data_IF_262468260220
#
_entry.id   IF_262468260220
#
_cell.length_a   1.000
_cell.length_b   1.000
_cell.length_c   1.000
_cell.angle_alpha   90.00
_cell.angle_beta   90.00
_cell.angle_gamma   90.00
#
_symmetry.space_group_name_H-M   'P 1'
#
loop_
_entity.id
_entity.type
_entity.pdbx_description
1 polymer ?
#
# COMPACT_ATOMS: atom_id res chain seq x y z
N UNK A 1 12.98 -9.12 -42.07
CA UNK A 1 12.92 -8.42 -41.60
C UNK A 1 12.51 -7.71 -40.64
N UNK A 2 14.20 -8.01 -39.43
CA UNK A 2 13.70 -7.37 -38.34
C UNK A 2 13.21 -5.83 -38.30
N UNK A 3 12.28 -4.99 -38.01
CA UNK A 3 12.43 -3.53 -38.19
C UNK A 3 13.11 -2.97 -36.95
N UNK A 4 14.51 -2.76 -36.82
CA UNK A 4 15.58 -2.00 -36.02
C UNK A 4 14.33 -1.21 -35.16
N UNK A 5 13.99 -1.63 -34.02
CA UNK A 5 12.72 -0.39 -33.66
C UNK A 5 13.98 0.94 -33.16
N UNK A 6 13.31 2.11 -33.10
CA UNK A 6 14.14 2.88 -32.69
C UNK A 6 14.35 2.83 -31.28
N UNK A 7 15.14 3.70 -30.13
CA UNK A 7 15.70 3.27 -29.02
C UNK A 7 14.62 4.19 -28.67
N UNK A 8 13.89 3.45 -27.17
CA UNK A 8 12.43 4.66 -26.81
C UNK A 8 13.66 5.42 -25.47
N UNK A 9 13.45 6.84 -25.70
CA UNK A 9 13.44 7.39 -24.58
C UNK A 9 12.46 7.81 -23.82
N UNK A 10 12.91 8.82 -22.84
CA UNK A 10 12.36 9.38 -21.78
C UNK A 10 11.05 9.93 -22.27
N UNK A 11 11.52 11.39 -23.16
CA UNK A 11 10.46 11.78 -23.94
C UNK A 11 9.65 11.63 -24.81
N UNK A 12 9.84 10.13 -24.94
CA UNK A 12 8.19 9.78 -25.71
C UNK A 12 7.08 9.44 -25.05
N UNK A 13 7.05 8.95 -23.41
CA UNK A 13 6.67 9.35 -22.33
C UNK A 13 5.87 10.41 -23.03
N UNK A 14 5.77 11.64 -23.06
CA UNK A 14 5.60 13.12 -22.97
C UNK A 14 4.47 12.91 -24.38
N UNK A 15 4.81 11.98 -25.24
CA UNK A 15 4.03 11.95 -26.84
C UNK A 15 3.36 10.88 -26.66
N UNK A 16 3.14 9.67 -26.05
CA UNK A 16 2.31 8.89 -26.52
C UNK A 16 1.28 8.16 -25.07
N UNK A 17 2.04 8.91 -23.91
CA UNK A 17 1.31 8.48 -22.35
C UNK A 17 0.72 9.82 -22.26
N UNK A 18 -1.10 9.23 -21.37
CA UNK A 18 -1.91 10.72 -20.90
C UNK A 18 -0.93 11.12 -19.99
N UNK A 19 -1.12 12.68 -19.79
CA UNK A 19 -0.01 13.34 -18.97
C UNK A 19 -0.59 13.56 -17.63
N UNK A 20 -1.23 12.57 -16.89
CA UNK A 20 -1.47 12.09 -15.68
C UNK A 20 -0.60 11.99 -14.62
N UNK A 21 0.75 11.50 -15.07
CA UNK A 21 2.15 11.25 -14.24
C UNK A 21 3.24 12.36 -14.71
N UNK A 22 4.17 12.39 -13.83
CA UNK A 22 5.61 13.07 -14.13
C UNK A 22 6.64 12.60 -13.62
N UNK A 23 6.75 11.27 -14.51
CA UNK A 23 7.92 10.34 -14.24
C UNK A 23 9.75 11.39 -14.20
N UNK A 24 9.93 10.18 -13.39
CA UNK A 24 11.53 11.06 -13.12
C UNK A 24 12.52 10.67 -14.81
N UNK A 25 13.33 11.70 -14.67
CA UNK A 25 14.32 11.77 -15.94
C UNK A 25 14.85 10.77 -16.43
N UNK A 26 15.20 9.85 -15.86
CA UNK A 26 15.75 8.56 -15.87
C UNK A 26 14.76 6.98 -16.91
N UNK A 27 15.00 6.62 -17.65
CA UNK A 27 14.34 4.83 -17.34
C UNK A 27 14.62 3.67 -16.91
N UNK A 28 14.22 3.40 -15.95
CA UNK A 28 14.84 2.06 -14.82
C UNK A 28 14.66 0.82 -16.30
N UNK A 29 15.78 -0.08 -16.57
CA UNK A 29 15.86 -0.78 -17.47
C UNK A 29 16.37 -2.60 -16.89
N UNK A 30 16.85 -2.43 -15.70
CA UNK A 30 17.53 -3.72 -14.64
C UNK A 30 16.99 -3.13 -13.23
N UNK A 31 16.38 -4.16 -12.86
CA UNK A 31 16.22 -4.55 -11.49
C UNK A 31 16.84 -5.90 -10.48
N UNK A 32 17.60 -5.84 -9.75
CA UNK A 32 18.22 -6.88 -8.92
C UNK A 32 18.41 -6.61 -7.11
N UNK A 33 17.44 -7.63 -6.51
CA UNK A 33 17.24 -6.80 -5.03
C UNK A 33 16.68 -5.47 -4.97
N UNK A 34 17.61 -4.66 -4.05
CA UNK A 34 17.42 -3.38 -3.42
C UNK A 34 18.50 -2.54 -4.67
N UNK A 35 18.63 -2.81 -5.83
CA UNK A 35 19.30 -1.85 -6.85
C UNK A 35 18.58 -2.28 -8.19
N UNK A 36 18.81 -0.76 -8.86
CA UNK A 36 18.44 -0.64 -10.44
C UNK A 36 19.41 -0.11 -10.98
N UNK A 37 19.10 -0.39 -12.62
CA UNK A 37 20.14 0.60 -13.50
C UNK A 37 18.93 0.88 -14.35
N UNK A 38 19.41 2.38 -14.84
CA UNK A 38 18.99 2.91 -15.96
C UNK A 38 19.70 2.62 -17.53
N UNK A 39 18.45 3.52 -17.87
CA UNK A 39 19.65 3.20 -19.47
C UNK A 39 20.68 3.11 -20.14
N UNK A 40 21.34 4.38 -19.18
CA UNK A 40 22.91 5.07 -19.29
C UNK A 40 24.01 3.76 -18.70
N UNK A 41 23.57 2.43 -17.34
CA UNK A 41 24.13 1.90 -17.05
C UNK A 41 24.48 2.48 -15.39
N UNK A 42 23.72 3.78 -15.51
CA UNK A 42 23.52 4.19 -13.59
C UNK A 42 22.99 3.49 -12.77
N UNK A 43 23.39 3.31 -11.92
CA UNK A 43 22.62 2.18 -10.57
C UNK A 43 22.42 3.25 -9.49
N UNK A 44 21.20 2.51 -9.11
CA UNK A 44 20.51 3.32 -7.86
C UNK A 44 19.97 2.45 -6.82
N UNK A 45 20.09 2.97 -5.83
CA UNK A 45 19.17 2.12 -4.75
C UNK A 45 18.01 2.74 -4.37
N UNK A 46 17.35 1.43 -4.26
CA UNK A 46 15.71 1.39 -3.99
C UNK A 46 14.83 1.29 -3.14
N UNK A 47 14.94 2.19 -2.62
CA UNK A 47 13.91 2.63 -1.53
C UNK A 47 12.94 3.16 -1.05
N UNK A 48 12.14 3.40 -2.53
CA UNK A 48 10.61 3.79 -3.07
C UNK A 48 9.87 2.38 -2.66
N UNK A 49 10.43 0.78 -3.68
CA UNK A 49 10.13 0.19 -3.66
C UNK A 49 8.87 -0.26 -4.57
N UNK A 50 8.84 0.97 -5.40
CA UNK A 50 7.27 1.02 -6.11
C UNK A 50 6.16 1.49 -5.61
N UNK A 51 6.46 2.26 -4.43
CA UNK A 51 5.27 2.56 -3.90
C UNK A 51 4.99 1.58 -3.13
N UNK A 52 6.04 0.95 -1.99
CA UNK A 52 5.35 -0.35 -1.10
C UNK A 52 5.25 -1.27 -1.87
N UNK A 53 5.26 -1.74 -2.73
CA UNK A 53 5.29 -2.83 -3.89
C UNK A 53 6.10 -4.14 -3.95
N UNK A 54 7.15 -3.58 -3.87
CA UNK A 54 8.23 -4.58 -4.15
C UNK A 54 8.80 -5.07 -2.82
N UNK A 55 7.90 -6.41 -2.05
CA UNK A 55 8.34 -6.52 -0.84
C UNK A 55 9.32 -6.85 -1.04
N UNK A 56 9.58 -7.61 -1.68
CA UNK A 56 11.10 -9.08 -1.76
C UNK A 56 12.30 -8.17 -2.93
N UNK A 57 11.91 -7.32 -3.38
CA UNK A 57 13.29 -6.33 -3.87
C UNK A 57 12.56 -7.22 -5.57
N UNK A 58 13.62 -6.18 -6.16
CA UNK A 58 13.67 -6.58 -8.02
C UNK A 58 13.96 -8.06 -7.97
N UNK A 59 13.41 -8.62 -9.04
CA UNK A 59 13.69 -9.76 -9.88
C UNK A 59 13.66 -11.25 -8.59
N UNK A 60 13.60 -11.18 -7.78
CA UNK A 60 13.20 -11.68 -6.57
C UNK A 60 13.42 -13.69 -6.89
N UNK A 61 14.10 -14.12 -6.76
CA UNK A 61 14.47 -15.61 -7.60
C UNK A 61 13.36 -16.35 -7.05
N UNK A 62 12.70 -16.42 -5.58
CA UNK A 62 11.34 -17.42 -5.40
C UNK A 62 10.02 -16.48 -6.73
N UNK A 63 10.01 -15.45 -6.91
CA UNK A 63 9.00 -15.08 -7.34
C UNK A 63 8.99 -15.41 -8.72
N UNK A 64 10.18 -15.16 -9.18
CA UNK A 64 10.62 -15.33 -10.62
C UNK A 64 10.06 -16.80 -10.72
N UNK A 65 10.91 -17.65 -10.01
CA UNK A 65 10.79 -19.16 -10.32
C UNK A 65 9.18 -19.25 -10.48
N UNK A 66 8.36 -19.14 -9.49
CA UNK A 66 6.94 -19.28 -9.28
C UNK A 66 5.75 -18.13 -10.49
N UNK A 67 6.46 -17.16 -11.28
CA UNK A 67 5.98 -16.98 -12.19
C UNK A 67 6.31 -17.80 -13.48
N UNK A 68 7.54 -17.86 -13.59
CA UNK A 68 7.97 -19.55 -14.69
C UNK A 68 7.24 -20.64 -14.81
N UNK A 69 7.67 -21.29 -13.73
CA UNK A 69 6.54 -21.88 -13.78
C UNK A 69 5.25 -22.27 -13.86
N UNK A 70 4.15 -21.20 -13.57
CA UNK A 70 3.04 -21.04 -13.54
C UNK A 70 2.40 -20.43 -15.13
N UNK A 71 3.59 -19.65 -15.83
CA UNK A 71 3.21 -19.41 -17.17
C UNK A 71 3.63 -20.30 -18.11
N UNK A 72 4.27 -21.50 -17.68
CA UNK A 72 4.49 -22.70 -18.50
C UNK A 72 3.24 -23.53 -18.12
N UNK A 73 2.40 -23.50 -16.90
CA UNK A 73 1.27 -24.03 -16.79
C UNK A 73 -0.22 -23.88 -17.21
N UNK A 74 -0.48 -22.84 -16.71
CA UNK A 74 -2.11 -22.14 -17.03
C UNK A 74 -1.57 -20.35 -16.10
N UNK A 75 -2.87 -19.42 -17.32
CA UNK A 75 -2.09 -18.54 -17.18
C UNK A 75 -4.01 -17.61 -16.83
N UNK A 76 -5.16 -17.90 -17.55
CA UNK A 76 -5.92 -17.97 -16.98
C UNK A 76 -7.51 -18.87 -17.51
N UNK A 77 -8.28 -18.92 -16.48
CA UNK A 77 -9.33 -19.70 -16.64
C UNK A 77 -10.92 -19.36 -16.18
N UNK A 78 -11.03 -18.01 -15.71
CA UNK A 78 -12.04 -17.00 -15.31
C UNK A 78 -12.12 -18.22 -13.96
N UNK A 79 -13.31 -16.53 -12.97
CA UNK A 79 -13.91 -17.84 -12.18
C UNK A 79 -15.01 -17.96 -12.14
N UNK A 80 -15.31 -18.58 -13.29
CA UNK A 80 -16.55 -19.49 -13.61
C UNK A 80 -15.92 -20.83 -13.61
N UNK A 81 -14.75 -20.98 -13.60
CA UNK A 81 -13.60 -21.95 -12.99
C UNK A 81 -12.98 -21.66 -11.89
N UNK A 82 -12.69 -22.61 -10.96
CA UNK A 82 -11.43 -22.33 -10.36
C UNK A 82 -10.00 -23.04 -10.84
N UNK A 83 -9.23 -23.20 -9.79
CA UNK A 83 -7.92 -23.02 -9.58
C UNK A 83 -7.01 -23.07 -8.92
N UNK A 84 -5.78 -23.98 -9.07
CA UNK A 84 -4.94 -24.41 -7.73
C UNK A 84 -4.48 -23.28 -7.02
N UNK A 85 -3.54 -22.59 -7.93
CA UNK A 85 -2.58 -21.16 -7.35
C UNK A 85 -3.76 -20.44 -6.07
N UNK A 86 -4.95 -19.91 -6.83
CA UNK A 86 -5.57 -19.33 -5.85
C UNK A 86 -6.36 -19.77 -4.87
N UNK A 87 -6.80 -21.46 -4.97
CA UNK A 87 -7.32 -21.71 -3.68
C UNK A 87 -6.28 -22.11 -2.48
N UNK A 88 -5.04 -22.18 -3.11
CA UNK A 88 -3.72 -22.67 -2.54
C UNK A 88 -3.56 -20.95 -1.78
N UNK A 89 -3.63 -19.88 -2.50
CA UNK A 89 -3.76 -18.64 -1.79
C UNK A 89 -4.37 -18.04 -0.54
N UNK A 90 -5.86 -18.18 -0.52
CA UNK A 90 -7.09 -18.27 0.03
C UNK A 90 -6.56 -19.05 1.56
N UNK A 91 -6.20 -20.70 1.19
CA UNK A 91 -5.77 -21.08 2.61
C UNK A 91 -4.47 -20.49 3.66
N UNK A 92 -3.81 -20.20 2.83
CA UNK A 92 -2.19 -18.85 3.12
C UNK A 92 -2.76 -17.86 4.06
N UNK A 93 -3.64 -17.39 3.11
CA UNK A 93 -4.27 -16.16 4.25
C UNK A 93 -5.17 -16.46 5.20
N UNK A 94 -6.29 -17.17 5.16
CA UNK A 94 -7.02 -17.80 5.56
C UNK A 94 -6.12 -18.01 7.11
N UNK A 95 -5.44 -19.44 6.47
CA UNK A 95 -4.81 -19.52 7.91
C UNK A 95 -4.16 -19.01 9.09
N UNK A 96 -3.30 -17.27 8.20
CA UNK A 96 -2.47 -16.64 8.88
C UNK A 96 -3.49 -15.27 9.29
N UNK A 97 -4.40 -14.66 9.06
CA UNK A 97 -5.50 -14.24 9.40
C UNK A 97 -6.66 -14.36 10.27
N UNK A 98 -7.37 -13.64 10.86
CA UNK A 98 -8.62 -13.72 11.28
C UNK A 98 -9.99 -13.74 10.21
N UNK A 99 -9.18 -14.24 9.11
CA UNK A 99 -10.25 -14.19 7.47
C UNK A 99 -10.80 -15.60 7.48
N UNK A 100 -12.03 -15.70 7.02
CA UNK A 100 -12.46 -17.65 7.06
C UNK A 100 -12.25 -16.94 5.40
N UNK A 101 -12.93 -15.82 4.15
CA UNK A 101 -12.80 -16.26 2.86
C UNK A 101 -11.99 -15.10 2.75
N UNK A 102 -11.88 -15.22 1.09
CA UNK A 102 -11.02 -14.41 0.69
C UNK A 102 -11.90 -14.11 -1.11
N UNK A 103 -11.40 -12.96 -1.33
CA UNK A 103 -11.90 -12.66 -2.75
C UNK A 103 -10.84 -11.91 -3.48
N UNK A 104 -10.59 -12.04 -4.46
CA UNK A 104 -9.21 -12.03 -5.30
C UNK A 104 -9.81 -10.45 -6.81
N UNK A 105 -8.23 -9.67 -6.81
CA UNK A 105 -9.02 -8.84 -8.05
C UNK A 105 -7.60 -8.41 -8.19
N UNK A 106 -7.36 -7.27 -8.92
CA UNK A 106 -6.10 -7.27 -9.36
C UNK A 106 -5.65 -5.73 -8.91
N UNK A 107 -6.14 -4.87 -8.49
CA UNK A 107 -5.51 -3.77 -7.64
C UNK A 107 -6.20 -3.79 -6.46
N UNK A 108 -5.52 -2.74 -5.61
CA UNK A 108 -6.22 -2.37 -4.41
C UNK A 108 -7.54 -1.70 -4.03
N UNK A 109 -7.75 -0.59 -5.57
CA UNK A 109 -9.03 -0.24 -5.95
C UNK A 109 -9.81 -0.84 -5.41
N UNK A 110 -9.68 -1.67 -6.75
CA UNK A 110 -10.68 -3.37 -6.52
C UNK A 110 -10.98 -4.13 -5.17
N UNK A 111 -10.15 -4.05 -4.32
CA UNK A 111 -10.35 -4.65 -3.33
C UNK A 111 -10.88 -3.72 -2.28
N UNK A 112 -10.85 -2.56 -2.16
CA UNK A 112 -11.90 -1.71 -1.75
C UNK A 112 -13.43 -1.53 -1.88
N UNK A 113 -13.18 -1.36 -3.28
CA UNK A 113 -14.52 -1.43 -4.08
C UNK A 113 -15.36 -2.73 -3.75
N UNK A 114 -14.88 -3.84 -3.53
CA UNK A 114 -15.09 -5.01 -2.76
C UNK A 114 -15.64 -4.81 -1.13
N UNK A 115 -14.82 -4.07 -0.59
CA UNK A 115 -14.82 -4.37 0.75
C UNK A 115 -16.40 -2.86 1.02
N UNK A 116 -16.16 -2.03 0.19
CA UNK A 116 -17.35 -0.75 0.54
C UNK A 116 -18.92 -1.32 0.33
N UNK A 117 -18.57 -2.41 -1.16
CA UNK A 117 -19.87 -2.98 -1.69
C UNK A 117 -19.96 -3.97 -0.40
N UNK A 118 -19.47 -4.74 0.33
CA UNK A 118 -19.76 -6.01 0.77
C UNK A 118 -20.20 -5.23 2.25
N UNK A 119 -19.88 -4.38 2.79
CA UNK A 119 -20.39 -3.40 3.64
C UNK A 119 -21.71 -3.14 3.50
N UNK A 120 -21.84 -1.81 2.65
CA UNK A 120 -23.43 -1.71 2.35
C UNK A 120 -24.64 -2.45 1.97
N UNK A 121 -23.86 -4.00 1.82
CA UNK A 121 -25.10 -5.05 1.17
C UNK A 121 -25.25 -5.59 2.68
N UNK A 122 -24.19 -6.06 3.37
CA UNK A 122 -24.64 -6.27 4.57
C UNK A 122 -25.44 -5.64 5.33
N UNK A 123 -25.45 -4.22 5.39
CA UNK A 123 -25.97 -3.09 6.30
C UNK A 123 -27.70 -3.21 5.88
N UNK A 124 -27.66 -2.95 4.17
CA UNK A 124 -28.93 -2.97 3.78
C UNK A 124 -30.19 -4.33 4.04
N UNK A 125 -29.16 -5.93 4.22
CA UNK A 125 -29.58 -6.97 4.35
C UNK A 125 -29.73 -7.53 5.43
N UNK A 126 -29.14 -6.86 6.69
CA UNK A 126 -29.71 -6.73 7.97
C UNK A 126 -30.55 -5.86 8.68
N UNK A 127 -30.53 -4.80 8.03
CA UNK A 127 -30.94 -3.34 8.82
C UNK A 127 -31.93 -2.28 8.19
N UNK A 128 -32.13 -2.69 6.17
CA UNK A 128 -32.58 -1.89 5.82
C UNK A 128 -31.73 -0.65 4.93
N UNK A 129 -31.97 0.05 3.61
CA UNK A 129 -31.13 0.35 2.93
C UNK A 129 -31.37 1.92 3.23
N UNK A 130 -31.64 2.69 4.95
CA UNK A 130 -30.85 3.53 5.17
C UNK A 130 -30.04 3.88 5.74
N UNK A 131 -29.17 2.38 6.13
CA UNK A 131 -28.32 2.06 6.67
C UNK A 131 -26.60 1.76 5.68
N UNK A 132 -26.29 3.26 5.28
CA UNK A 132 -25.34 2.65 4.13
C UNK A 132 -24.59 3.80 4.08
N UNK A 133 -23.87 4.64 4.57
CA UNK A 133 -23.08 5.51 5.04
C UNK A 133 -21.91 5.41 5.57
N UNK A 134 -20.94 5.71 5.12
CA UNK A 134 -19.65 5.42 5.10
C UNK A 134 -18.57 6.58 5.63
N UNK A 135 -18.05 6.48 6.68
CA UNK A 135 -17.02 7.64 7.45
C UNK A 135 -15.54 6.94 7.44
N UNK A 136 -15.11 8.01 6.70
CA UNK A 136 -13.51 7.80 6.18
C UNK A 136 -12.75 8.84 7.09
N UNK A 137 -11.42 9.16 6.96
CA UNK A 137 -10.64 9.76 7.75
C UNK A 137 -10.29 11.10 6.19
N UNK A 138 -9.92 12.12 7.33
CA UNK A 138 -9.40 13.45 6.14
C UNK A 138 -8.21 12.13 5.74
N UNK A 139 -7.50 13.08 4.42
CA UNK A 139 -6.21 12.78 4.02
C UNK A 139 -6.05 11.22 3.65
N UNK A 140 -6.94 10.35 3.81
CA UNK A 140 -6.88 8.85 3.34
C UNK A 140 -6.92 8.26 2.22
N UNK A 141 -6.31 7.82 1.64
CA UNK A 141 -6.35 7.22 0.27
C UNK A 141 -6.58 5.61 0.12
N UNK A 142 -7.87 5.50 -0.80
CA UNK A 142 -8.09 4.07 -0.86
C UNK A 142 -8.23 3.95 -1.96
N UNK A 143 -7.81 4.69 -3.42
CA UNK A 143 -7.90 4.36 -4.84
C UNK A 143 -8.18 5.09 -5.73
N UNK A 144 -8.45 4.95 -6.85
CA UNK A 144 -8.86 6.32 -8.27
C UNK A 144 -10.24 5.65 -8.80
N UNK A 145 -10.42 4.76 -8.12
CA UNK A 145 -12.18 4.40 -9.06
C UNK A 145 -13.51 5.15 -8.56
N UNK A 146 -14.48 5.54 -9.13
CA UNK A 146 -15.23 6.61 -8.60
C UNK A 146 -15.32 6.64 -6.98
N UNK A 147 -15.82 5.31 -6.59
CA UNK A 147 -15.95 4.94 -5.32
C UNK A 147 -15.51 4.94 -4.21
N UNK A 148 -13.95 4.30 -4.80
CA UNK A 148 -12.80 4.65 -3.85
C UNK A 148 -12.09 5.73 -3.73
N UNK A 149 -11.94 6.24 -4.80
CA UNK A 149 -11.78 7.96 -5.10
C UNK A 149 -13.42 8.74 -3.89
N UNK A 150 -14.19 8.85 -3.86
CA UNK A 150 -15.25 9.18 -3.13
C UNK A 150 -15.03 8.85 -1.54
N UNK A 151 -14.29 7.91 -1.02
CA UNK A 151 -14.42 7.65 -0.20
C UNK A 151 -12.93 8.12 1.15
N UNK A 152 -11.95 8.37 -0.06
CA UNK A 152 -10.85 9.03 -0.10
C UNK A 152 -10.91 10.28 0.28
N UNK A 153 -9.97 10.84 1.74
CA UNK A 153 -10.20 11.94 2.28
C UNK A 153 -9.29 13.13 1.39
N UNK A 154 -8.80 12.92 0.03
CA UNK A 154 -7.90 14.08 -0.35
C UNK A 154 -8.77 14.88 -1.93
N UNK A 155 -9.66 15.75 -1.41
CA UNK A 155 -10.08 16.89 -2.83
C UNK A 155 -9.34 16.62 -4.17
N UNK A 156 -8.10 16.52 -3.99
CA UNK A 156 -7.05 17.18 -5.08
C UNK A 156 -7.66 15.76 -5.91
N UNK A 157 -7.85 14.21 -5.71
CA UNK A 157 -8.02 13.27 -6.34
C UNK A 157 -9.57 12.94 -6.26
N UNK A 158 -10.30 13.92 -6.06
CA UNK A 158 -11.65 13.41 -6.90
C UNK A 158 -12.26 14.95 -7.41
N UNK A 159 -11.96 16.20 -6.94
CA UNK A 159 -12.69 16.70 -7.97
C UNK A 159 -11.98 17.07 -9.01
N UNK A 160 -13.74 18.06 -9.58
CA UNK A 160 -14.04 17.45 -11.23
C UNK A 160 -14.63 16.24 -11.81
N UNK A 161 -14.14 15.27 -10.98
CA UNK A 161 -15.23 13.57 -11.47
C UNK A 161 -16.25 13.53 -10.70
N UNK A 162 -17.22 14.58 -10.51
CA UNK A 162 -18.65 14.64 -9.38
C UNK A 162 -19.85 13.84 -10.78
N UNK A 163 -20.66 13.47 -9.75
CA UNK A 163 -21.22 13.98 -8.93
C UNK A 163 -20.32 12.33 -7.73
N UNK A 164 -19.95 12.47 -6.72
CA UNK A 164 -19.33 12.22 -5.40
C UNK A 164 -20.18 10.84 -5.36
N UNK A 165 -20.21 9.51 -4.59
CA UNK A 165 -20.90 8.57 -4.64
C UNK A 165 -21.50 9.17 -3.23
N UNK A 166 -22.96 9.12 -2.90
CA UNK A 166 -23.48 9.39 -1.75
C UNK A 166 -23.55 8.87 -0.14
N UNK A 167 -23.54 9.74 0.84
CA UNK A 167 -23.52 8.99 2.33
C UNK A 167 -21.56 8.80 2.48
N UNK A 168 -21.03 9.55 1.98
CA UNK A 168 -19.80 9.31 2.45
C UNK A 168 -19.86 10.76 3.51
N UNK A 169 -18.81 10.49 4.61
CA UNK A 169 -18.44 11.49 5.46
C UNK A 169 -16.88 11.23 5.51
N UNK A 170 -16.10 11.99 5.82
CA UNK A 170 -14.86 12.21 6.38
C UNK A 170 -14.91 13.14 7.96
N UNK A 171 -13.74 12.26 8.82
CA UNK A 171 -13.62 12.95 10.24
C UNK A 171 -12.00 13.03 10.56
N UNK A 172 -11.52 13.91 11.30
CA UNK A 172 -9.88 13.73 11.36
C UNK A 172 -9.22 12.62 11.71
N UNK A 173 -8.10 11.97 10.97
CA UNK A 173 -7.06 11.35 11.39
C UNK A 173 -6.90 11.20 12.79
N UNK A 174 -7.20 9.78 13.75
CA UNK A 174 -6.61 10.21 15.35
C UNK A 174 -7.26 10.55 15.94
N UNK A 175 -8.38 11.37 15.53
CA UNK A 175 -9.56 11.88 16.18
C UNK A 175 -11.28 11.07 17.03
N UNK A 176 -11.09 10.18 18.09
CA UNK A 176 -11.86 9.50 17.94
C UNK A 176 -13.43 10.29 18.73
N UNK A 177 -13.29 11.53 19.03
CA UNK A 177 -14.47 12.23 19.69
C UNK A 177 -14.99 13.03 18.15
N UNK A 178 -14.32 12.71 17.36
CA UNK A 178 -14.84 13.27 16.03
C UNK A 178 -15.52 12.12 15.30
N UNK A 179 -15.12 11.28 15.18
CA UNK A 179 -15.65 9.41 14.76
C UNK A 179 -16.85 9.32 15.95
N UNK A 180 -16.67 9.69 16.94
CA UNK A 180 -17.98 9.04 17.73
C UNK A 180 -19.17 10.72 17.83
N UNK A 181 -18.51 11.45 17.30
CA UNK A 181 -19.66 12.90 17.20
C UNK A 181 -20.17 12.74 15.52
N UNK A 182 -19.83 11.57 14.87
CA UNK A 182 -20.36 11.64 13.35
C UNK A 182 -20.92 10.06 12.87
N UNK A 183 -20.39 8.98 14.08
CA UNK A 183 -21.06 8.08 13.54
C UNK A 183 -22.64 7.59 14.17
N UNK A 184 -23.42 6.79 13.07
CA UNK A 184 -24.77 6.83 13.41
C UNK A 184 -25.31 5.50 13.04
N UNK A 185 -26.74 5.39 13.32
CA UNK A 185 -27.47 4.21 13.17
C UNK A 185 -27.63 4.19 11.82
N UNK A 186 -27.35 5.21 10.66
CA UNK A 186 -27.30 5.16 9.51
C UNK A 186 -25.76 4.31 8.86
N UNK A 187 -24.46 4.42 9.50
CA UNK A 187 -23.32 4.22 9.30
C UNK A 187 -23.45 2.29 9.14
N UNK A 188 -23.07 2.50 7.59
CA UNK A 188 -22.21 0.73 7.75
C UNK A 188 -20.94 0.61 7.63
N UNK A 189 -20.35 1.34 7.48
CA UNK A 189 -18.76 0.80 8.04
C UNK A 189 -18.10 2.38 8.32
N UNK A 190 -17.25 1.80 8.88
CA UNK A 190 -15.71 3.39 9.38
C UNK A 190 -14.61 2.84 8.65
N UNK A 191 -13.66 2.97 7.81
CA UNK A 191 -12.61 2.67 6.74
C UNK A 191 -11.49 3.62 7.69
N UNK A 192 -10.72 2.87 7.82
CA UNK A 192 -8.83 3.43 8.50
C UNK A 192 -8.39 2.64 7.67
N UNK A 193 -7.12 3.40 7.61
CA UNK A 193 -5.60 2.86 7.04
C UNK A 193 -5.09 2.89 8.58
N UNK A 194 -4.61 2.08 8.73
CA UNK A 194 -3.54 1.67 10.17
C UNK A 194 -2.65 2.45 10.07
N UNK A 195 -2.26 3.07 8.85
CA UNK A 195 -1.38 3.85 9.15
C UNK A 195 -1.88 4.96 7.30
N UNK A 196 -1.54 5.93 7.53
CA UNK A 196 -2.07 6.61 6.23
C UNK A 196 -0.19 7.03 5.58
N UNK A 197 -0.25 6.45 4.48
CA UNK A 197 0.89 5.82 3.71
C UNK A 197 0.95 7.35 3.12
N UNK A 198 0.07 7.48 2.23
CA UNK A 198 0.00 8.94 1.12
C UNK A 198 0.52 10.37 1.49
N UNK A 199 -0.26 10.44 2.73
CA UNK A 199 -0.49 11.42 4.19
C UNK A 199 0.56 12.05 4.24
N UNK A 200 1.39 11.59 4.44
CA UNK A 200 2.52 11.87 5.85
C UNK A 200 3.48 10.83 6.92
N UNK A 201 3.01 9.65 6.32
CA UNK A 201 3.16 8.07 7.23
C UNK A 201 3.03 8.32 8.41
N UNK A 202 1.46 8.72 8.51
CA UNK A 202 1.05 8.72 10.02
C UNK A 202 0.22 7.62 10.25
N UNK A 203 1.20 6.88 11.48
CA UNK A 203 0.46 5.65 12.53
C UNK A 203 -0.41 6.26 12.93
N UNK A 204 -1.29 5.38 13.02
CA UNK A 204 -2.75 5.26 14.29
C UNK A 204 -2.52 5.39 15.66
N UNK A 205 -2.97 6.00 16.43
CA UNK A 205 -2.85 5.98 17.99
C UNK A 205 -3.48 4.33 18.41
N UNK A 206 -3.00 3.30 18.86
CA UNK A 206 -3.42 2.43 19.22
C UNK A 206 -5.13 2.78 19.99
N UNK A 207 -5.04 3.96 21.09
CA UNK A 207 -6.46 3.93 22.12
C UNK A 207 -7.61 4.37 20.62
N UNK A 208 -7.42 5.02 19.49
CA UNK A 208 -8.01 5.37 18.44
C UNK A 208 -8.35 4.18 17.63
N UNK A 209 -8.24 2.96 17.51
CA UNK A 209 -8.47 2.24 16.81
C UNK A 209 -8.98 1.07 17.63
N UNK A 210 -8.50 1.06 18.51
CA UNK A 210 -9.98 0.18 19.75
C UNK A 210 -10.58 1.05 19.97
N UNK A 211 -10.90 2.17 20.26
CA UNK A 211 -12.05 3.52 20.08
C UNK A 211 -13.22 2.94 18.89
N UNK A 212 -12.41 3.24 17.51
CA UNK A 212 -13.53 2.40 16.44
C UNK A 212 -14.04 1.31 16.74
N UNK A 213 -13.41 0.63 16.86
CA UNK A 213 -13.42 -0.65 16.81
C UNK A 213 -15.08 -0.55 17.97
N UNK A 214 -14.64 -0.33 19.27
CA UNK A 214 -15.88 -0.35 20.15
C UNK A 214 -17.32 0.69 19.39
N UNK A 215 -16.97 1.98 18.64
CA UNK A 215 -17.86 2.36 18.71
C UNK A 215 -18.83 1.76 17.44
N UNK A 216 -17.64 1.29 16.50
CA UNK A 216 -18.27 0.16 15.28
C UNK A 216 -19.58 -0.81 15.90
N UNK A 217 -18.93 -1.40 16.71
CA UNK A 217 -19.51 -2.75 17.75
C UNK A 217 -21.13 -1.76 18.09
N UNK A 218 -20.35 -0.82 18.79
CA UNK A 218 -21.86 -0.29 19.17
C UNK A 218 -23.20 0.07 18.29
N UNK A 219 -22.86 0.47 17.29
CA UNK A 219 -23.64 1.20 15.80
C UNK A 219 -24.29 0.06 14.91
N UNK A 220 -23.58 -1.08 15.23
CA UNK A 220 -23.73 -2.54 14.25
C UNK A 220 -22.88 -1.78 13.09
N UNK A 221 -22.25 -1.19 12.93
CA UNK A 221 -21.45 -0.73 11.71
C UNK A 221 -19.81 -1.60 11.29
N UNK A 222 -19.46 -1.83 10.56
CA UNK A 222 -18.15 -2.70 9.99
C UNK A 222 -16.96 -1.55 10.09
N UNK A 223 -15.86 -2.42 10.89
CA UNK A 223 -14.82 -1.53 10.45
C UNK A 223 -14.17 -2.65 9.47
N UNK A 224 -13.60 -1.75 8.79
CA UNK A 224 -12.77 -1.92 7.58
C UNK A 224 -11.37 -1.50 7.77
N UNK A 225 -10.36 -1.97 7.27
CA UNK A 225 -8.96 -1.96 7.90
C UNK A 225 -8.09 -1.84 6.44
N UNK A 226 -8.32 -0.92 5.50
CA UNK A 226 -7.47 -0.83 3.97
C UNK A 226 -5.63 -0.70 4.65
N UNK A 227 -5.28 -2.23 4.45
CA UNK A 227 -3.95 -2.74 4.93
C UNK A 227 -3.04 -3.07 3.43
N UNK A 228 -3.52 -2.31 2.34
CA UNK A 228 -2.92 -2.20 1.12
C UNK A 228 -1.46 -2.01 0.88
N UNK A 229 -1.22 -0.73 1.67
CA UNK A 229 -0.18 -0.66 2.07
C UNK A 229 1.17 -0.64 3.14
N UNK A 230 0.37 -1.33 4.65
CA UNK A 230 0.90 -1.38 5.78
C UNK A 230 0.67 -3.07 5.71
N UNK A 231 0.29 -3.52 4.90
CA UNK A 231 0.11 -5.45 5.15
C UNK A 231 1.28 -6.22 3.97
N UNK A 232 0.82 -7.61 4.18
CA UNK A 232 2.10 -8.34 3.77
C UNK A 232 3.34 -7.78 4.21
N UNK A 233 3.63 -7.52 5.70
CA UNK A 233 5.22 -7.75 6.19
C UNK A 233 5.81 -6.08 6.47
N UNK A 234 5.17 -5.21 5.89
CA UNK A 234 5.64 -4.05 5.83
C UNK A 234 5.46 -3.11 7.34
N UNK A 235 5.09 -3.43 8.18
CA UNK A 235 4.74 -2.74 9.99
C UNK A 235 5.58 -4.00 10.65
N UNK A 236 6.10 -4.94 10.29
CA UNK A 236 6.93 -6.50 10.98
C UNK A 236 6.21 -7.21 11.45
N UNK A 237 4.61 -7.37 11.42
CA UNK A 237 3.43 -8.27 11.34
C UNK A 237 2.96 -8.54 9.95
N UNK A 238 2.57 -9.92 9.76
CA UNK A 238 1.61 -9.85 8.20
C UNK A 238 0.90 -8.92 8.03
N UNK A 239 0.07 -8.22 9.03
CA UNK A 239 -1.09 -7.47 8.64
C UNK A 239 -0.99 -6.53 9.84
N UNK A 240 -0.85 -5.32 9.57
CA UNK A 240 -1.05 -4.17 10.84
C UNK A 240 -1.80 -4.61 11.93
N UNK A 241 -3.36 -4.94 11.76
CA UNK A 241 -4.04 -5.04 12.95
C UNK A 241 -3.65 -6.25 13.34
N UNK A 242 -2.95 -6.89 13.76
CA UNK A 242 -1.87 -7.67 14.22
C UNK A 242 -0.69 -6.98 15.29
N UNK A 243 -0.41 -6.15 14.65
CA UNK A 243 0.41 -5.20 15.57
C UNK A 243 -0.16 -4.32 16.56
N UNK A 244 -1.37 -3.46 16.24
CA UNK A 244 -2.04 -2.85 16.83
C UNK A 244 -3.18 -3.92 18.31
N UNK A 245 -3.44 -5.12 17.83
CA UNK A 245 -4.50 -5.76 18.43
C UNK A 245 -5.52 -5.61 18.18
N UNK A 246 -6.14 -5.05 17.24
CA UNK A 246 -7.43 -4.91 16.69
C UNK A 246 -7.85 -5.51 16.01
N UNK A 247 -8.89 -6.26 15.47
CA UNK A 247 -9.21 -7.17 14.54
C UNK A 247 -10.09 -6.35 14.09
N UNK A 248 -10.76 -5.63 12.76
CA UNK A 248 -11.41 -5.22 11.58
C UNK A 248 -12.49 -6.58 11.35
N UNK A 249 -13.70 -6.22 10.89
CA UNK A 249 -14.57 -7.22 10.07
C UNK A 249 -14.30 -7.10 8.74
N UNK A 250 -13.47 -6.40 7.93
CA UNK A 250 -13.13 -6.38 6.69
C UNK A 250 -11.48 -6.25 6.23
N UNK A 251 -10.51 -6.42 5.33
CA UNK A 251 -9.19 -6.41 5.63
C UNK A 251 -9.35 -6.21 4.04
N UNK A 252 -8.48 -5.14 3.37
CA UNK A 252 -7.86 -5.26 2.02
C UNK A 252 -6.50 -5.47 1.48
N UNK A 253 -5.90 -5.95 0.65
CA UNK A 253 -4.51 -5.91 0.68
C UNK A 253 -4.04 -6.11 -0.92
N UNK A 254 -3.05 -5.64 -0.96
CA UNK A 254 -2.60 -5.45 -2.20
C UNK A 254 -1.23 -5.30 -2.72
N UNK A 255 -0.44 -4.47 -3.61
CA UNK A 255 1.03 -3.70 -3.01
C UNK A 255 1.65 -5.43 -2.67
N UNK A 256 2.37 -5.05 -1.71
CA UNK A 256 2.88 -6.14 -1.16
C UNK A 256 2.53 -7.75 -1.48
N UNK A 257 1.96 -8.33 -1.88
CA UNK A 257 0.57 -9.62 -2.06
C UNK A 257 1.27 -9.67 -3.16
N UNK A 258 1.53 -8.85 -4.22
CA UNK A 258 2.60 -9.48 -5.43
C UNK A 258 3.65 -8.85 -5.37
N UNK A 259 4.35 -8.63 -4.66
CA UNK A 259 5.99 -8.14 -4.96
C UNK A 259 6.14 -8.16 -6.61
N UNK A 260 5.34 -6.72 -7.00
CA UNK A 260 5.02 -6.41 -8.00
C UNK A 260 3.97 -7.14 -9.05
N UNK A 261 3.64 -8.11 -9.18
CA UNK A 261 2.72 -8.23 -9.87
C UNK A 261 1.02 -8.10 -9.68
N UNK A 262 0.24 -7.85 -10.36
CA UNK A 262 -0.30 -7.10 -10.23
C UNK A 262 -1.62 -8.61 -9.21
N UNK A 263 -2.36 -7.96 -7.98
CA UNK A 263 -3.22 -8.02 -7.50
C UNK A 263 -3.61 -7.88 -6.34
N UNK A 264 -4.80 -8.41 -5.71
CA UNK A 264 -5.99 -7.46 -4.51
C UNK A 264 -6.28 -8.62 -3.92
N UNK A 265 -6.95 -8.56 -2.94
CA UNK A 265 -7.36 -9.56 -2.06
C UNK A 265 -8.44 -8.39 -0.82
N UNK A 266 -9.72 -8.71 -1.01
CA UNK A 266 -10.56 -8.50 0.47
C UNK A 266 -10.54 -9.46 1.07
N UNK A 267 -10.46 -9.59 2.45
CA UNK A 267 -10.57 -10.66 3.41
C UNK A 267 -11.62 -10.44 4.46
N UNK A 268 -12.77 -11.65 4.79
CA UNK A 268 -13.47 -11.24 5.86
C UNK A 268 -13.74 -12.59 6.38
N UNK A 269 -14.81 -12.45 7.37
CA UNK A 269 -16.12 -13.68 7.86
C UNK A 269 -16.83 -14.31 6.68
N UNK A 270 -16.69 -15.82 6.88
CA UNK A 270 -17.68 -16.40 6.67
C UNK A 270 -19.38 -15.48 6.55
N UNK A 271 -19.61 -15.38 7.53
CA UNK A 271 -21.07 -14.62 8.00
C UNK A 271 -20.86 -13.25 7.08
N UNK A 272 -20.35 -12.53 6.85
CA UNK A 272 -20.21 -11.50 5.87
C UNK A 272 -20.11 -11.73 4.38
N UNK A 273 -18.81 -12.40 4.11
CA UNK A 273 -18.75 -12.95 3.07
C UNK A 273 -20.22 -13.77 2.21
N UNK A 274 -21.58 -14.33 2.41
CA UNK A 274 -22.92 -14.44 2.35
C UNK A 274 -23.56 -13.91 1.53
N UNK A 275 -23.16 -12.48 2.26
CA UNK A 275 -23.82 -11.53 1.27
C UNK A 275 -23.37 -10.39 0.21
N UNK A 276 -22.34 -11.13 -0.16
CA UNK A 276 -21.74 -11.15 -1.40
C UNK A 276 -22.23 -12.43 -2.40
N UNK A 277 -23.57 -13.02 -2.46
CA UNK A 277 -24.24 -13.96 -3.24
C UNK A 277 -23.37 -14.04 -5.19
N UNK A 278 -23.50 -15.35 -5.27
CA UNK A 278 -23.32 -15.29 -6.81
C UNK A 278 -23.90 -14.27 -7.67
N UNK A 279 -22.79 -13.26 -8.52
CA UNK A 279 -23.44 -12.72 -9.42
C UNK A 279 -23.58 -11.09 -9.05
N UNK A 280 -23.91 -10.59 -7.73
CA UNK A 280 -23.36 -9.78 -7.44
C UNK A 280 -22.17 -8.71 -7.38
N UNK A 281 -21.24 -9.88 -7.09
CA UNK A 281 -19.63 -8.49 -7.56
C UNK A 281 -18.99 -10.07 -8.17
N UNK A 282 -17.72 -9.32 -9.07
CA UNK A 282 -16.98 -10.49 -9.73
C UNK A 282 -15.84 -9.11 -10.12
N UNK A 283 -15.05 -10.23 -10.55
CA UNK A 283 -13.98 -9.84 -11.42
C UNK A 283 -13.35 -10.62 -12.78
N UNK A 284 -13.09 -10.67 -14.09
CA UNK A 284 -12.74 -11.32 -15.02
C UNK A 284 -11.27 -11.93 -14.21
N UNK A 285 -10.17 -10.97 -14.47
CA UNK A 285 -8.77 -11.30 -14.05
C UNK A 285 -8.57 -11.88 -12.28
N UNK A 286 -9.11 -11.36 -11.46
CA UNK A 286 -9.01 -11.25 -10.17
C UNK A 286 -8.94 -12.82 -9.96
N UNK A 287 -7.86 -13.27 -9.30
CA UNK A 287 -7.42 -15.14 -8.46
C UNK A 287 -7.07 -15.69 -9.68
N UNK A 288 -6.62 -14.87 -10.81
CA UNK A 288 -5.55 -15.52 -11.90
C UNK A 288 -4.85 -16.57 -11.43
N UNK A 289 -4.23 -17.86 -12.01
CA UNK A 289 -2.88 -19.03 -11.58
C UNK A 289 -2.19 -17.61 -11.79
N UNK A 290 -1.63 -17.07 -12.39
CA UNK A 290 -0.11 -16.30 -12.67
C UNK A 290 0.43 -15.52 -11.18
N UNK A 291 -1.05 -14.89 -11.00
CA UNK A 291 -0.59 -13.56 -9.87
C UNK A 291 -1.29 -14.32 -8.47
N UNK A 292 -1.81 -15.33 -8.30
CA UNK A 292 -1.93 -16.21 -6.94
C UNK A 292 -0.65 -16.72 -6.81
N UNK A 293 0.21 -17.61 -7.65
CA UNK A 293 1.11 -18.19 -7.60
C UNK A 293 2.62 -17.49 -7.08
N UNK A 294 2.16 -16.30 -7.94
CA UNK A 294 3.49 -15.28 -7.24
C UNK A 294 3.26 -14.66 -6.08
N UNK A 295 1.96 -14.55 -5.24
CA UNK A 295 1.52 -14.09 -4.08
C UNK A 295 1.41 -15.04 -3.26
N UNK A 296 1.28 -16.57 -3.29
CA UNK A 296 2.30 -17.27 -2.70
C UNK A 296 3.67 -17.49 -2.74
N UNK A 297 4.18 -17.70 -3.18
CA UNK A 297 5.61 -17.18 -3.08
C UNK A 297 6.48 -16.08 -1.76
N UNK A 298 4.99 -14.62 -2.34
CA UNK A 298 5.84 -13.68 -1.26
C UNK A 298 5.58 -14.09 -0.17
N UNK A 299 4.26 -14.80 0.37
CA UNK A 299 3.53 -15.24 1.49
C UNK A 299 4.95 -16.22 2.23
N UNK A 300 5.05 -17.15 1.22
CA UNK A 300 6.19 -18.22 1.84
C UNK A 300 7.80 -17.45 2.48
N UNK A 301 8.28 -16.26 1.86
CA UNK A 301 9.06 -15.57 2.28
C UNK A 301 9.07 -14.96 3.60
N UNK A 302 8.07 -13.75 3.46
CA UNK A 302 7.95 -13.10 4.59
C UNK A 302 6.97 -13.47 5.41
N UNK A 303 5.79 -14.62 5.76
CA UNK A 303 5.37 -14.96 6.74
C UNK A 303 6.13 -15.98 7.35
N UNK A 304 7.49 -15.63 7.87
CA UNK A 304 8.39 -16.26 8.39
C UNK A 304 8.96 -15.33 10.10
N UNK A 305 8.97 -16.33 11.03
CA UNK A 305 8.99 -15.15 12.05
C UNK A 305 10.85 -14.57 12.22
N UNK A 306 11.41 -14.92 10.96
CA UNK A 306 12.96 -14.89 10.82
C UNK A 306 12.67 -13.41 9.81
N UNK A 307 11.92 -13.11 9.05
CA UNK A 307 11.61 -12.28 8.51
C UNK A 307 11.12 -11.36 8.92
N UNK A 308 9.91 -11.48 9.50
CA UNK A 308 9.09 -10.52 10.27
C UNK A 308 10.17 -10.01 11.93
N UNK A 309 10.76 -10.47 12.22
CA UNK A 309 11.53 -10.07 13.26
C UNK A 309 12.68 -9.03 12.84
N UNK A 310 12.72 -9.06 11.27
CA UNK A 310 14.46 -9.36 10.91
C UNK A 310 13.69 -7.36 10.53
N UNK A 311 12.48 -7.35 9.74
CA UNK A 311 12.03 -6.13 9.54
C UNK A 311 12.59 -4.87 10.69
N UNK A 312 12.05 -5.33 11.93
CA UNK A 312 12.25 -4.27 13.44
C UNK A 312 13.39 -3.75 13.22
N UNK A 313 14.58 -4.66 13.10
CA UNK A 313 16.15 -4.66 12.77
C UNK A 313 16.49 -3.49 12.49
N UNK A 314 15.88 -4.08 10.61
CA UNK A 314 16.03 -2.60 10.03
C UNK A 314 15.73 -1.47 10.08
N UNK A 315 13.89 -1.67 10.56
CA UNK A 315 13.61 -0.34 10.93
C UNK A 315 14.59 0.44 11.85
N UNK A 316 15.21 -0.01 13.11
CA UNK A 316 15.58 1.11 13.95
C UNK A 316 17.18 1.51 13.36
N UNK A 317 17.66 0.34 12.38
CA UNK A 317 18.91 1.03 11.59
C UNK A 317 18.79 2.34 10.24
N UNK A 318 17.68 2.03 10.12
CA UNK A 318 16.99 3.35 9.09
C UNK A 318 16.89 4.62 10.13
N UNK A 319 15.99 4.47 11.07
CA UNK A 319 15.92 5.17 12.07
C UNK A 319 16.23 6.34 12.41
N UNK A 320 17.60 5.55 13.03
CA UNK A 320 18.58 6.03 13.70
C UNK A 320 19.72 6.81 12.94
N UNK A 321 19.86 6.25 11.71
CA UNK A 321 20.62 6.80 10.84
C UNK A 321 19.57 8.63 9.78
N UNK A 322 18.95 8.09 9.95
CA UNK A 322 17.41 9.37 9.37
C UNK A 322 17.61 10.52 10.82
N UNK A 323 17.40 10.38 11.49
CA UNK A 323 17.78 11.46 12.59
C UNK A 323 18.83 11.87 13.01
N UNK A 324 19.81 11.35 12.71
CA UNK A 324 21.16 11.31 12.69
C UNK A 324 21.33 12.67 11.39
N UNK A 325 20.74 12.26 10.43
CA UNK A 325 20.73 13.43 9.41
C UNK A 325 19.70 14.42 9.67
N UNK A 326 18.77 14.22 9.92
CA UNK A 326 17.77 15.59 10.68
C UNK A 326 18.67 16.02 11.34
N UNK A 327 19.05 15.77 12.52
CA UNK A 327 19.74 16.31 13.37
C UNK A 327 21.08 17.43 12.51
N UNK A 328 21.46 17.03 11.82
CA UNK A 328 23.21 17.61 11.41
C UNK A 328 23.04 18.28 10.45
N UNK A 329 21.50 18.62 9.68
CA UNK A 329 21.34 18.89 8.61
C UNK A 329 19.78 20.26 8.75
N UNK A 330 19.20 20.01 9.97
CA UNK A 330 18.08 20.58 9.91
C UNK A 330 16.93 20.36 9.13
N UNK A 331 17.05 19.38 8.49
CA UNK A 331 16.67 18.87 7.45
C UNK A 331 14.80 18.52 7.59
N UNK A 332 15.06 17.63 8.89
CA UNK A 332 13.72 16.57 9.68
C UNK A 332 13.67 16.91 10.90
N UNK A 333 12.32 17.02 11.36
CA UNK A 333 11.56 17.45 12.57
C UNK A 333 11.80 15.96 13.50
N UNK A 334 11.20 15.45 12.89
CA UNK A 334 10.44 13.89 13.07
C UNK A 334 10.84 12.67 12.11
N UNK A 335 11.45 11.95 12.50
CA UNK A 335 11.24 10.50 11.62
C UNK A 335 10.28 9.20 12.39
N UNK A 336 8.96 8.88 11.56
CA UNK A 336 7.90 8.38 12.22
C UNK A 336 8.01 7.40 11.27
N UNK A 337 6.92 6.23 11.97
CA UNK A 337 6.40 5.18 11.05
C UNK A 337 6.82 4.02 11.73
N UNK A 338 6.22 2.44 11.13
CA UNK A 338 6.10 1.05 11.77
C UNK A 338 6.78 0.52 11.09
N UNK A 339 7.80 -0.53 10.73
CA UNK A 339 8.52 -1.18 10.24
C UNK A 339 9.11 -0.92 9.21
N UNK A 340 9.21 -1.02 7.79
CA UNK A 340 9.96 -0.36 7.16
C UNK A 340 8.56 0.67 5.60
N UNK A 341 7.83 1.00 6.69
CA UNK A 341 7.64 2.08 6.38
C UNK A 341 7.31 3.42 7.06
N UNK A 342 9.09 4.47 6.82
CA UNK A 342 9.25 5.53 6.97
C UNK A 342 9.22 6.28 6.63
N UNK A 343 8.63 7.63 7.11
CA UNK A 343 8.29 8.72 6.59
C UNK A 343 9.38 9.86 7.64
N UNK A 344 10.51 10.90 6.48
CA UNK A 344 11.01 12.09 7.35
C UNK A 344 9.88 13.02 7.28
N UNK A 345 9.81 13.85 8.49
CA UNK A 345 8.47 15.02 8.37
C UNK A 345 10.09 16.29 8.29
N UNK A 346 9.46 16.92 7.20
CA UNK A 346 10.63 18.13 7.27
C UNK A 346 10.33 19.31 8.03
N UNK A 347 11.20 20.12 7.97
CA UNK A 347 11.28 20.94 9.04
C UNK A 347 10.30 22.48 8.21
N UNK A 348 10.30 23.59 9.17
CA UNK A 348 9.38 24.80 8.68
C UNK A 348 10.27 25.06 7.45
N UNK A 349 11.45 24.83 7.58
CA UNK A 349 12.17 25.86 6.70
C UNK A 349 12.25 24.92 5.56
N UNK A 350 12.00 23.89 5.07
CA UNK A 350 11.93 23.03 4.12
C UNK A 350 10.44 22.52 3.79
N UNK A 351 9.06 23.00 4.37
CA UNK A 351 7.81 22.61 4.23
C UNK A 351 7.30 22.66 2.97
N UNK A 352 6.69 22.02 1.82
CA UNK A 352 6.68 22.17 0.56
C UNK A 352 7.45 21.58 -0.39
N UNK A 353 8.92 21.23 0.12
CA UNK A 353 10.30 20.28 -0.28
C UNK A 353 10.51 19.27 -0.85
N UNK A 354 9.63 18.26 0.05
CA UNK A 354 9.82 17.20 -0.43
C UNK A 354 10.47 16.53 -1.59
N UNK A 355 9.57 17.07 -2.81
CA UNK A 355 10.58 16.71 -4.13
C UNK A 355 11.54 17.46 -4.39
N UNK A 356 12.29 18.45 -4.39
CA UNK A 356 13.65 18.87 -4.31
C UNK A 356 14.49 17.93 -3.66
N UNK A 357 14.16 17.18 -2.26
CA UNK A 357 15.12 16.46 -1.87
C UNK A 357 14.86 14.62 -2.53
N UNK A 358 13.48 14.48 -3.35
CA UNK A 358 13.76 13.27 -3.86
C UNK A 358 14.38 13.35 -5.20
N UNK A 359 14.98 14.71 -5.76
CA UNK A 359 15.18 15.08 -7.21
C UNK A 359 16.88 14.84 -6.73
N UNK A 360 17.18 15.53 -5.68
CA UNK A 360 18.71 15.55 -4.94
C UNK A 360 19.19 13.85 -4.59
N UNK A 361 18.49 13.21 -3.93
CA UNK A 361 18.49 12.12 -3.96
C UNK A 361 18.91 11.00 -5.01
N UNK A 362 17.72 11.06 -6.03
CA UNK A 362 17.90 10.48 -6.98
C UNK A 362 19.48 10.82 -8.13
N UNK A 363 20.03 11.83 -7.66
CA UNK A 363 20.94 12.50 -8.27
C UNK A 363 22.40 11.73 -7.77
N UNK A 364 21.94 11.69 -6.66
CA UNK A 364 22.85 10.86 -5.69
C UNK A 364 22.66 9.21 -5.75
N UNK A 365 22.00 8.77 -6.58
CA UNK A 365 22.11 7.38 -6.86
C UNK A 365 20.64 6.45 -5.66
N UNK A 366 20.13 7.72 -4.72
CA UNK A 366 19.02 6.74 -4.33
C UNK A 366 17.89 6.93 -4.71
N UNK A 367 16.75 5.91 -4.56
CA UNK A 367 15.14 6.32 -5.02
C UNK A 367 14.35 6.44 -3.67
N UNK A 368 13.31 7.38 -3.22
CA UNK A 368 12.81 7.79 -2.35
C UNK A 368 11.50 8.19 -2.95
N UNK A 369 10.66 8.46 -2.04
CA UNK A 369 9.29 8.68 -2.19
C UNK A 369 8.93 9.94 -1.17
N UNK A 370 7.90 10.71 -1.59
CA UNK A 370 7.31 12.07 -0.74
C UNK A 370 5.75 11.41 -0.42
N UNK A 371 5.43 11.28 0.86
CA UNK A 371 3.70 11.45 1.45
C UNK A 371 3.48 12.88 1.35
N UNK A 372 2.76 12.98 0.44
CA UNK A 372 1.96 14.97 0.17
C UNK A 372 3.91 15.71 0.74
N UNK A 373 3.43 16.97 0.37
CA UNK A 373 4.44 18.07 0.07
C UNK A 373 5.41 18.04 1.16
N UNK A 374 5.04 17.76 2.62
CA UNK A 374 6.11 17.79 3.71
C UNK A 374 7.02 16.53 4.65
N UNK A 375 6.77 15.35 3.68
CA UNK A 375 7.66 14.23 3.86
C UNK A 375 8.34 13.22 3.26
N UNK A 376 9.43 12.95 3.11
CA UNK A 376 10.00 12.31 2.39
C UNK A 376 10.09 10.79 3.21
N UNK A 377 9.44 9.80 2.01
CA UNK A 377 9.08 8.08 2.42
C UNK A 377 9.71 7.70 2.25
N UNK A 378 10.27 6.92 2.66
CA UNK A 378 11.15 5.31 2.60
C UNK A 378 10.29 3.83 2.99
N UNK A 379 10.08 3.52 1.82
CA UNK A 379 9.52 1.79 1.82
C UNK A 379 10.36 0.77 1.01
N UNK A 380 11.15 0.48 1.40
CA UNK A 380 12.51 -0.56 0.92
C UNK A 380 12.11 -1.36 1.09
N UNK A 381 12.21 -2.93 0.09
CA UNK A 381 11.96 -4.80 0.30
C UNK A 381 12.27 -4.21 1.67
N UNK A 382 11.44 -5.67 2.08
CA UNK A 382 11.81 -6.20 3.63
C UNK A 382 12.63 -6.73 3.84
N UNK A 383 13.14 -7.63 2.44
CA UNK A 383 14.30 -8.45 2.29
C UNK A 383 15.41 -7.25 1.99
N UNK A 384 16.17 -6.10 2.32
CA UNK A 384 16.58 -5.28 1.85
C UNK A 384 18.08 -5.71 2.60
N UNK A 385 19.28 -5.91 2.15
CA UNK A 385 20.54 -5.66 2.85
C UNK A 385 21.25 -5.09 3.45
N UNK A 386 21.74 -5.08 4.63
CA UNK A 386 22.03 -4.48 5.52
C UNK A 386 23.60 -3.19 5.15
N UNK A 387 23.83 -3.90 3.73
CA UNK A 387 25.13 -3.14 3.22
C UNK A 387 24.54 -2.37 2.36
N UNK A 388 22.93 -2.89 1.28
CA UNK A 388 22.06 -1.71 0.66
C UNK A 388 21.84 -0.86 1.60
N UNK A 389 21.35 -0.61 2.42
CA UNK A 389 20.85 0.46 3.61
C UNK A 389 22.00 1.11 4.24
N UNK A 390 23.01 0.66 4.30
CA UNK A 390 24.20 1.77 4.84
C UNK A 390 24.69 2.78 3.66
N UNK A 391 24.84 1.92 2.25
CA UNK A 391 25.17 2.54 1.15
C UNK A 391 24.39 3.60 0.80
N UNK A 392 23.07 3.00 0.90
CA UNK A 392 22.07 4.07 0.28
C UNK A 392 21.57 5.37 1.34
N UNK A 393 21.94 4.74 3.10
CA UNK A 393 22.11 6.21 3.48
C UNK A 393 22.88 6.87 3.57
N UNK A 394 24.15 6.61 3.01
CA UNK A 394 25.19 7.06 2.84
C UNK A 394 25.28 8.30 1.32
N UNK A 395 24.39 7.89 0.65
CA UNK A 395 23.89 8.62 -0.83
C UNK A 395 23.17 9.09 -0.44
N UNK A 396 21.96 8.83 0.32
CA UNK A 396 21.00 10.12 0.84
C UNK A 396 21.57 11.43 1.68
N UNK A 397 22.10 10.93 2.42
CA UNK A 397 23.17 11.56 3.44
C UNK A 397 24.26 12.98 2.21
N UNK A 398 25.17 12.03 1.78
CA UNK A 398 25.51 13.56 0.31
C UNK A 398 24.33 14.36 -0.20
N UNK A 399 23.24 13.75 -0.63
CA UNK A 399 22.47 14.54 -1.25
C UNK A 399 21.83 15.38 -0.01
N UNK A 400 21.43 15.47 0.69
CA UNK A 400 20.87 16.50 1.98
C UNK A 400 21.89 17.51 2.28
N UNK A 401 23.19 17.32 1.88
CA UNK A 401 24.83 17.93 2.37
C UNK A 401 24.69 18.92 1.13
N UNK A 402 24.38 18.45 0.23
CA UNK A 402 24.39 18.99 -0.83
C UNK A 402 23.08 20.32 -0.85
N UNK A 403 21.85 19.55 -0.89
CA UNK A 403 21.17 20.73 -0.54
C UNK A 403 20.96 21.73 0.50
N UNK A 404 21.91 21.49 1.69
CA UNK A 404 21.80 22.69 2.74
C UNK A 404 23.04 23.34 2.95
N UNK A 405 23.90 23.20 2.22
CA UNK A 405 25.30 23.84 1.83
C UNK A 405 25.50 24.87 0.73
N UNK A 406 24.13 24.90 -0.51
CA UNK A 406 24.17 25.48 -1.72
C UNK A 406 23.04 26.40 -1.18
#
# INVERSE_FOLDING_TARGET
MSVEQAPVQRADFDQVMVPNYSPAAFIPVRGEGSRVWDQSGRELIDFAGGIAVNALGHCHPALVKALTEQANTLWHVSNVFTNEPALRLAHKLVDATFAERAFFCNSGAEANEAAFKLARRVAHDRFGPEKHEIIATVNSFHGRTLFTVSVGGQPKYSDGFGPKITGISHVPYNDLEALKAQISDKTCAVVIEPIQGESGVVPADKAYLEGARKLCDEHNALLIFDEVQTGVGRTGSLYAYQHYGVTPDILTSAKSLGGGFPIGAMLTTTDLAKHLAVGTHGTTYGGNPLACAVACAVLDVVNTPETLAGIKAKHERFKSRLEKIGQQSGLFTQVRGVGLLIGCVLSDAWKGKAKDILNAAEKEGVMVLQAGPDVVRFAPSLVVEDADIDEGLVRFERAVAKLTQG
#
